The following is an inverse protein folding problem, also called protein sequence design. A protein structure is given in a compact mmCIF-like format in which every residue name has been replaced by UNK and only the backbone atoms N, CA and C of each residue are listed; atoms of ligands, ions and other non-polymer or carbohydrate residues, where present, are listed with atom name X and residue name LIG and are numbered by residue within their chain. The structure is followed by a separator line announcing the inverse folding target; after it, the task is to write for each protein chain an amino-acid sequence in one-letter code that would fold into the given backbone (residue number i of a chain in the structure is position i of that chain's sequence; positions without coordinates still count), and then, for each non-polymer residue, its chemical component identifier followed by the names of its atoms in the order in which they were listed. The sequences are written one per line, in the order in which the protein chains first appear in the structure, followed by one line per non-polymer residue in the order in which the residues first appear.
data_IF_683166800794
#
_entry.id   IF_683166800794
#
_cell.length_a   1.000
_cell.length_b   1.000
_cell.length_c   1.000
_cell.angle_alpha   90.00
_cell.angle_beta   90.00
_cell.angle_gamma   90.00
#
_symmetry.space_group_name_H-M   'P 1'
#
loop_
_entity.id
_entity.type
_entity.pdbx_description
1 polymer ?
#
# COMPACT_ATOMS: atom_id res chain seq x y z
N UNK A 1 -46.43 -54.12 20.93
CA UNK A 1 -46.02 -53.63 18.91
C UNK A 1 -45.56 -52.83 18.40
N UNK A 2 -44.44 -52.92 18.02
CA UNK A 2 -44.01 -52.72 16.50
C UNK A 2 -44.33 -51.11 16.56
N UNK A 3 -43.51 -50.40 15.80
CA UNK A 3 -42.11 -50.35 15.06
C UNK A 3 -41.06 -49.19 15.23
N UNK A 4 -39.95 -48.80 15.24
CA UNK A 4 -38.75 -48.76 14.17
C UNK A 4 -39.21 -46.87 13.65
N UNK A 5 -38.20 -46.05 13.86
CA UNK A 5 -37.07 -46.06 13.17
C UNK A 5 -36.10 -44.91 13.71
N UNK A 6 -34.92 -45.83 13.78
CA UNK A 6 -33.32 -44.52 13.69
C UNK A 6 -33.53 -43.66 12.88
N UNK A 7 -33.51 -41.97 13.26
CA UNK A 7 -32.57 -41.46 11.83
C UNK A 7 -31.01 -41.29 12.34
N UNK A 8 -30.13 -41.66 11.58
CA UNK A 8 -28.32 -42.16 11.32
C UNK A 8 -28.10 -40.04 10.44
N UNK A 9 -27.27 -39.99 11.22
CA UNK A 9 -26.32 -38.52 10.56
C UNK A 9 -26.29 -38.63 9.00
N UNK A 10 -26.40 -37.32 9.25
CA UNK A 10 -25.68 -36.14 7.75
C UNK A 10 -24.74 -35.24 8.63
N UNK A 11 -23.76 -35.73 7.90
CA UNK A 11 -22.19 -34.88 8.49
C UNK A 11 -22.54 -33.69 7.28
N UNK A 12 -22.82 -32.34 8.01
CA UNK A 12 -21.95 -31.30 7.31
C UNK A 12 -21.36 -30.55 7.91
N UNK A 13 -20.08 -30.63 8.37
CA UNK A 13 -18.92 -29.86 8.77
C UNK A 13 -19.18 -28.81 8.01
N UNK A 14 -19.32 -27.68 7.96
CA UNK A 14 -19.34 -26.44 7.41
C UNK A 14 -17.94 -26.36 7.55
N UNK A 15 -17.16 -26.31 7.01
CA UNK A 15 -15.68 -25.60 7.18
C UNK A 15 -15.72 -23.98 6.35
N UNK A 16 -15.64 -23.56 7.84
CA UNK A 16 -15.54 -21.86 7.31
C UNK A 16 -14.42 -21.67 6.13
N UNK A 17 -14.61 -21.73 5.40
CA UNK A 17 -14.27 -21.08 4.34
C UNK A 17 -13.81 -19.53 4.95
N UNK A 18 -12.80 -18.87 5.59
CA UNK A 18 -12.74 -17.77 5.30
C UNK A 18 -12.71 -17.53 4.11
N UNK A 19 -13.68 -16.49 4.28
CA UNK A 19 -13.74 -15.74 2.92
C UNK A 19 -12.68 -14.75 2.97
N UNK A 20 -12.02 -13.95 2.05
CA UNK A 20 -10.64 -13.68 2.24
C UNK A 20 -11.54 -11.77 2.21
N UNK A 21 -11.43 -11.21 3.53
CA UNK A 21 -12.18 -9.76 3.73
C UNK A 21 -11.32 -9.42 2.42
N UNK A 22 -12.18 -8.58 1.86
CA UNK A 22 -12.53 -7.85 0.39
C UNK A 22 -11.89 -6.69 1.57
N UNK A 23 -10.52 -6.24 1.45
CA UNK A 23 -10.29 -5.11 1.97
C UNK A 23 -10.42 -4.12 1.39
N UNK A 24 -10.75 -2.84 1.43
CA UNK A 24 -11.44 -2.15 0.55
C UNK A 24 -11.17 -1.13 0.21
N UNK A 25 -9.68 -1.10 0.18
CA UNK A 25 -8.56 0.02 -0.47
C UNK A 25 -7.61 -0.53 -1.10
N UNK A 26 -7.03 -0.20 -1.57
CA UNK A 26 -5.24 -0.46 -2.28
C UNK A 26 -4.40 -0.03 -1.56
N UNK A 27 -3.42 -1.18 -1.20
CA UNK A 27 -2.13 -1.13 -0.95
C UNK A 27 -1.30 -2.31 -1.16
N UNK A 28 0.28 -1.89 -0.85
CA UNK A 28 1.41 -2.94 -1.43
C UNK A 28 1.92 -3.09 -0.02
N UNK A 29 2.76 -4.35 -0.09
CA UNK A 29 3.38 -4.58 1.06
C UNK A 29 4.68 -5.73 0.28
N UNK A 30 5.63 -5.03 0.33
CA UNK A 30 6.86 -5.71 0.70
C UNK A 30 7.41 -6.62 1.54
N UNK A 31 7.20 -7.72 1.36
CA UNK A 31 7.24 -9.12 2.14
C UNK A 31 8.81 -9.45 2.78
N UNK A 32 9.32 -9.30 1.24
CA UNK A 32 10.71 -10.00 1.34
C UNK A 32 11.47 -8.80 0.29
N UNK A 33 12.65 -8.67 0.74
CA UNK A 33 13.43 -8.51 1.76
C UNK A 33 13.11 -7.84 3.14
N UNK A 34 13.30 -8.14 4.33
CA UNK A 34 12.88 -7.18 5.33
C UNK A 34 13.67 -5.96 5.61
N UNK A 35 13.07 -5.09 6.61
CA UNK A 35 13.83 -3.85 7.03
C UNK A 35 15.23 -4.08 7.62
N UNK A 36 15.89 -3.24 6.70
CA UNK A 36 17.51 -3.34 7.24
C UNK A 36 18.13 -4.55 6.89
N UNK A 37 17.79 -5.14 6.10
CA UNK A 37 18.38 -6.87 5.45
C UNK A 37 19.37 -5.71 4.71
N UNK A 38 20.90 -6.73 4.82
CA UNK A 38 21.92 -6.85 3.94
C UNK A 38 21.82 -8.02 2.64
N UNK A 39 21.24 -7.10 1.78
CA UNK A 39 21.39 -7.48 0.38
C UNK A 39 22.56 -7.25 -0.97
N UNK A 40 22.62 -8.07 -1.88
CA UNK A 40 23.30 -7.87 -2.98
C UNK A 40 22.92 -8.09 -4.13
N UNK A 41 23.28 -7.67 -5.32
CA UNK A 41 22.44 -7.76 -6.58
C UNK A 41 22.61 -9.11 -6.53
N UNK A 42 21.58 -9.29 -7.80
CA UNK A 42 20.11 -8.45 -8.04
C UNK A 42 19.82 -8.66 -6.45
N UNK A 43 18.80 -7.49 -6.00
CA UNK A 43 17.60 -7.50 -5.39
C UNK A 43 16.77 -8.42 -6.05
N UNK A 44 16.20 -9.68 -5.37
CA UNK A 44 14.93 -10.72 -5.06
C UNK A 44 13.85 -9.87 -4.14
N UNK A 45 12.86 -9.05 -4.37
CA UNK A 45 12.00 -8.12 -3.83
C UNK A 45 10.49 -8.96 -3.83
N UNK A 46 9.93 -9.51 -2.65
CA UNK A 46 8.61 -10.14 -2.79
C UNK A 46 7.53 -9.25 -2.16
N UNK A 47 6.71 -8.97 -2.79
CA UNK A 47 5.50 -8.18 -2.30
C UNK A 47 4.36 -8.68 -2.25
N UNK A 48 3.21 -7.86 -1.55
CA UNK A 48 1.57 -8.68 -2.23
C UNK A 48 1.29 -6.96 -2.11
N UNK A 49 -0.13 -7.55 -3.42
CA UNK A 49 -0.86 -6.50 -3.71
C UNK A 49 -2.29 -6.60 -3.10
N UNK A 50 -2.84 -5.75 -3.14
CA UNK A 50 -4.45 -5.87 -2.29
C UNK A 50 -4.81 -4.49 -2.75
N UNK A 51 -6.59 -4.66 -3.41
CA UNK A 51 -7.14 -3.54 -3.92
C UNK A 51 -7.33 -4.18 -5.18
N UNK A 52 -7.62 -2.57 -5.77
CA UNK A 52 -7.57 -2.21 -7.60
C UNK A 52 -6.35 -3.12 -8.09
N UNK A 53 -6.41 -3.51 -8.81
CA UNK A 53 -5.46 -4.40 -9.91
C UNK A 53 -4.57 -3.73 -10.15
N UNK A 54 -4.56 -2.28 -10.73
CA UNK A 54 -3.48 -0.99 -11.27
C UNK A 54 -2.82 -1.69 -12.80
N UNK A 55 -2.19 -0.91 -13.09
CA UNK A 55 -1.70 -1.04 -14.23
C UNK A 55 -0.04 -1.21 -14.71
N UNK A 56 0.39 -0.27 -14.16
CA UNK A 56 1.96 0.00 -13.82
C UNK A 56 2.38 -0.68 -12.35
N UNK A 57 3.65 -1.19 -12.63
CA UNK A 57 4.43 -1.22 -11.01
C UNK A 57 5.88 -0.96 -11.45
N UNK A 58 6.11 0.16 -10.63
CA UNK A 58 7.30 0.49 -10.62
C UNK A 58 8.32 0.53 -9.12
N UNK A 59 9.47 -0.44 -9.16
CA UNK A 59 10.28 -0.62 -8.20
C UNK A 59 11.72 0.41 -8.62
N UNK A 60 12.23 1.13 -7.52
CA UNK A 60 13.13 2.23 -7.48
C UNK A 60 13.86 1.68 -6.02
N UNK A 61 15.29 1.98 -6.48
CA UNK A 61 16.44 1.83 -5.21
C UNK A 61 17.03 2.98 -5.48
N UNK A 62 17.15 3.59 -3.78
CA UNK A 62 17.91 4.74 -4.04
C UNK A 62 19.08 4.66 -2.66
N UNK A 63 19.99 5.35 -2.99
CA UNK A 63 20.75 5.36 -2.31
C UNK A 63 20.87 6.41 -0.72
N UNK A 64 22.34 6.51 0.03
CA UNK A 64 21.90 6.60 1.31
C UNK A 64 21.46 8.43 0.89
N UNK A 65 22.48 8.91 -0.10
CA UNK A 65 22.40 10.48 -0.85
C UNK A 65 20.96 11.03 -1.58
N UNK A 66 20.02 9.85 -1.40
CA UNK A 66 18.39 9.64 -2.45
C UNK A 66 18.88 9.60 -3.81
N UNK A 67 19.87 9.56 -4.40
CA UNK A 67 20.85 9.19 -5.71
C UNK A 67 19.82 8.18 -6.06
N UNK A 68 18.74 7.54 -7.28
CA UNK A 68 18.12 6.99 -7.84
C UNK A 68 19.43 6.15 -8.49
N UNK A 69 19.83 4.51 -7.71
CA UNK A 69 20.61 3.37 -7.89
C UNK A 69 19.90 3.05 -9.31
N UNK A 70 18.96 2.40 -9.44
CA UNK A 70 18.39 2.06 -10.03
C UNK A 70 16.69 1.69 -10.09
N UNK A 71 16.21 1.42 -11.23
CA UNK A 71 14.74 1.55 -11.72
C UNK A 71 13.95 0.57 -12.52
N UNK A 72 13.27 -0.28 -12.14
CA UNK A 72 12.63 -0.62 -13.32
C UNK A 72 10.38 -0.28 -13.32
N UNK A 73 10.00 0.17 -13.99
CA UNK A 73 8.75 -0.30 -15.03
C UNK A 73 8.46 -0.77 -15.49
N UNK A 74 7.30 -1.82 -15.32
CA UNK A 74 6.69 -2.89 -15.67
C UNK A 74 5.27 -3.00 -15.82
N UNK A 75 4.56 -3.39 -16.93
CA UNK A 75 3.26 -3.51 -16.50
C UNK A 75 2.69 -4.67 -15.60
N UNK A 76 2.08 -4.47 -15.14
CA UNK A 76 1.92 -5.50 -13.58
C UNK A 76 1.32 -7.00 -14.42
N UNK A 77 0.38 -6.90 -15.08
CA UNK A 77 0.06 -8.22 -15.71
C UNK A 77 1.06 -9.03 -16.57
N UNK A 78 2.58 -8.23 -16.72
CA UNK A 78 4.13 -9.41 -16.93
C UNK A 78 4.70 -9.28 -15.53
N UNK A 79 4.26 -9.05 -14.72
CA UNK A 79 4.62 -9.66 -13.57
C UNK A 79 4.59 -10.94 -13.17
N UNK A 80 5.56 -11.83 -12.51
CA UNK A 80 5.40 -13.01 -12.22
C UNK A 80 4.72 -13.01 -10.76
N UNK A 81 3.47 -13.72 -10.31
CA UNK A 81 3.13 -14.29 -9.32
C UNK A 81 1.74 -13.03 -9.44
N UNK A 82 1.28 -12.14 -10.28
CA UNK A 82 -0.13 -11.54 -10.54
C UNK A 82 -0.85 -12.49 -11.15
N UNK A 83 -2.48 -12.31 -10.24
CA UNK A 83 -2.97 -11.55 -9.07
C UNK A 83 -2.12 -12.06 -7.91
N UNK A 84 -1.44 -11.75 -6.79
CA UNK A 84 -1.16 -12.34 -5.81
C UNK A 84 0.29 -11.55 -5.46
N UNK A 85 1.17 -12.67 -5.13
CA UNK A 85 2.71 -12.47 -4.56
C UNK A 85 3.85 -12.56 -5.81
N UNK A 86 3.91 -11.48 -6.01
CA UNK A 86 4.95 -10.58 -6.97
C UNK A 86 6.22 -11.11 -7.03
N UNK A 87 6.75 -10.91 -7.09
CA UNK A 87 8.48 -11.79 -7.59
C UNK A 87 9.00 -10.60 -8.69
N UNK A 88 10.05 -9.66 -8.11
CA UNK A 88 10.37 -8.44 -8.36
C UNK A 88 12.01 -8.58 -8.63
N UNK A 89 12.48 -8.43 -9.86
CA UNK A 89 14.50 -8.79 -9.35
C UNK A 89 14.70 -7.12 -9.89
N UNK A 90 15.89 -6.73 -9.25
CA UNK A 90 16.31 -5.21 -9.41
C UNK A 90 17.85 -5.14 -9.26
N UNK A 91 18.75 -5.14 -10.53
CA UNK A 91 20.18 -4.95 -10.27
C UNK A 91 20.67 -3.64 -9.95
N UNK A 92 21.61 -3.57 -8.95
CA UNK A 92 22.34 -2.52 -8.91
C UNK A 92 23.72 -2.04 -8.46
N UNK A 93 24.45 -1.01 -8.54
CA UNK A 93 25.84 -1.17 -8.09
C UNK A 93 25.77 0.03 -7.16
N UNK A 94 26.53 0.05 -6.25
CA UNK A 94 26.94 0.99 -5.28
C UNK A 94 28.68 1.47 -5.18
N UNK A 95 28.90 2.65 -5.07
CA UNK A 95 30.65 2.74 -4.98
C UNK A 95 31.12 2.22 -3.50
N UNK A 96 30.72 2.24 -2.85
CA UNK A 96 30.75 2.06 -1.48
C UNK A 96 30.92 0.29 -1.20
N UNK A 97 32.00 0.23 -0.02
CA UNK A 97 31.58 -1.65 0.18
C UNK A 97 30.14 -2.31 0.87
N UNK A 98 29.72 -0.72 1.44
CA UNK A 98 28.38 -1.24 1.96
C UNK A 98 27.82 0.43 1.95
N UNK A 99 26.37 0.59 1.86
CA UNK A 99 25.94 1.67 1.24
C UNK A 99 24.14 1.59 2.01
N UNK A 100 23.69 2.43 2.75
CA UNK A 100 22.19 2.56 2.85
C UNK A 100 21.61 2.92 1.74
N UNK A 101 20.34 2.32 1.74
CA UNK A 101 19.42 2.51 0.48
C UNK A 101 17.84 2.33 0.65
N UNK A 102 17.30 2.77 0.09
CA UNK A 102 15.86 2.67 0.10
C UNK A 102 14.91 1.98 -1.19
N UNK A 103 14.58 0.76 -1.00
CA UNK A 103 13.64 0.00 -2.11
C UNK A 103 12.23 0.35 -1.58
N UNK A 104 11.79 1.06 -2.92
CA UNK A 104 10.63 1.54 -3.00
C UNK A 104 9.68 0.60 -4.34
N UNK A 105 8.27 0.11 -3.85
CA UNK A 105 7.58 -0.37 -4.43
C UNK A 105 6.43 0.66 -4.59
N UNK A 106 6.29 1.03 -6.17
CA UNK A 106 5.64 1.86 -6.31
C UNK A 106 3.78 1.30 -7.50
N UNK A 107 2.42 1.01 -7.25
CA UNK A 107 1.52 1.16 -8.05
C UNK A 107 1.40 2.18 -8.43
N UNK A 108 0.40 1.96 -9.79
CA UNK A 108 0.18 3.10 -10.60
C UNK A 108 -1.25 2.64 -11.02
N UNK A 109 -2.63 3.23 -11.39
CA UNK A 109 -3.07 3.14 -12.64
C UNK A 109 -3.06 3.33 -14.08
N UNK A 110 -3.81 3.23 -14.73
CA UNK A 110 -4.10 3.07 -15.98
C UNK A 110 -3.76 4.82 -16.54
N UNK A 111 -4.48 5.42 -15.50
CA UNK A 111 -4.45 6.88 -15.46
C UNK A 111 -3.23 7.43 -15.35
N UNK A 112 -1.72 6.70 -14.89
CA UNK A 112 -0.41 6.67 -13.60
C UNK A 112 -0.76 7.65 -12.81
N UNK A 113 -1.55 7.25 -11.93
CA UNK A 113 -2.21 8.26 -10.66
C UNK A 113 -1.69 6.65 -9.96
N UNK A 114 -1.11 7.50 -8.63
CA UNK A 114 -0.65 6.53 -7.54
C UNK A 114 -2.00 5.93 -6.48
N UNK A 115 -1.84 4.43 -6.67
CA UNK A 115 -2.27 3.60 -6.21
C UNK A 115 -1.91 3.05 -4.69
N UNK A 116 -0.74 2.63 -4.40
CA UNK A 116 -0.19 2.49 -3.71
C UNK A 116 1.62 2.52 -3.08
N UNK A 117 1.88 2.47 -2.20
CA UNK A 117 3.52 3.05 -2.23
C UNK A 117 3.84 1.75 -0.90
N UNK A 118 4.76 1.59 -0.90
CA UNK A 118 5.89 0.90 0.09
C UNK A 118 6.78 1.11 -0.18
N UNK A 119 7.62 1.28 0.91
CA UNK A 119 9.07 1.69 1.37
C UNK A 119 9.80 0.62 2.04
N UNK A 120 11.24 0.28 2.01
CA UNK A 120 11.62 0.21 3.27
C UNK A 120 13.66 0.14 2.94
N UNK A 121 13.97 0.34 4.22
CA UNK A 121 15.57 0.49 3.99
C UNK A 121 16.09 -0.56 3.87
N UNK A 122 16.95 -0.70 3.40
CA UNK A 122 18.37 -1.78 2.73
C UNK A 122 19.62 -1.36 3.36
N UNK A 123 20.39 -2.27 3.62
CA UNK A 123 22.15 -2.06 3.60
C UNK A 123 22.19 -2.90 2.28
N UNK A 124 22.64 -1.71 0.96
CA UNK A 124 23.11 -2.49 0.45
C UNK A 124 24.76 -2.99 0.39
N UNK A 125 25.27 -4.04 -0.18
CA UNK A 125 26.54 -4.43 -0.31
C UNK A 125 27.21 -4.65 -1.47
N UNK A 126 28.08 -3.86 -2.30
CA UNK A 126 28.97 -4.49 -3.57
C UNK A 126 29.58 -5.84 -3.36
N UNK A 127 29.92 -6.67 -2.04
CA UNK A 127 30.29 -7.85 -2.03
C UNK A 127 30.04 -8.29 -0.54
N UNK A 128 30.19 -9.72 -0.42
CA UNK A 128 30.32 -10.60 0.73
C UNK A 128 29.04 -11.13 0.73
N UNK A 129 28.31 -11.03 1.65
CA UNK A 129 26.78 -11.79 1.89
C UNK A 129 25.70 -11.29 2.15
N UNK A 130 24.62 -12.04 1.62
CA UNK A 130 23.50 -11.26 2.13
C UNK A 130 23.02 -12.01 3.56
N UNK A 131 22.08 -10.99 4.59
CA UNK A 131 21.76 -11.17 5.90
C UNK A 131 20.27 -10.90 5.68
N UNK A 132 19.25 -11.75 5.38
CA UNK A 132 17.83 -11.35 5.86
C UNK A 132 17.99 -11.14 7.09
N UNK A 133 16.56 -10.14 7.17
CA UNK A 133 15.87 -9.35 7.96
C UNK A 133 14.77 -10.02 8.09
N UNK A 134 14.31 -10.59 9.24
CA UNK A 134 12.08 -10.89 9.35
C UNK A 134 12.11 -10.15 8.27
N UNK A 135 10.55 -10.41 7.99
CA UNK A 135 9.32 -10.18 7.11
C UNK A 135 8.96 -8.96 7.68
N UNK A 136 8.90 -8.03 7.42
CA UNK A 136 7.62 -7.14 8.05
C UNK A 136 6.21 -8.00 7.91
N UNK A 137 5.44 -7.48 8.44
CA UNK A 137 3.87 -7.90 9.13
C UNK A 137 3.56 -7.97 7.37
N UNK A 138 2.39 -8.31 7.01
CA UNK A 138 1.83 -7.67 5.98
C UNK A 138 0.87 -6.90 5.89
N UNK A 139 0.66 -6.27 7.02
CA UNK A 139 -0.73 -5.32 7.11
C UNK A 139 0.11 -4.15 6.68
N UNK A 140 -0.63 -3.46 6.38
CA UNK A 140 -0.56 -2.00 5.66
C UNK A 140 -0.53 -1.32 6.63
N UNK A 141 0.47 -0.03 6.04
CA UNK A 141 1.24 0.95 6.64
C UNK A 141 -0.46 1.79 7.16
N UNK A 142 -0.73 2.11 6.42
CA UNK A 142 -2.07 2.86 6.27
C UNK A 142 -3.14 2.73 5.78
N UNK A 143 -4.13 2.04 6.81
CA UNK A 143 -5.35 1.48 6.45
C UNK A 143 -6.52 2.59 6.63
N UNK A 144 -7.28 2.66 5.52
CA UNK A 144 -8.78 3.82 5.07
C UNK A 144 -9.98 3.06 5.81
N UNK A 145 -10.60 3.36 6.67
CA UNK A 145 -11.39 2.88 7.36
C UNK A 145 -12.75 3.46 6.47
N UNK A 146 -12.58 4.95 6.71
CA UNK A 146 -13.85 5.68 5.56
C UNK A 146 -13.42 7.04 4.91
N UNK A 147 -13.70 7.11 3.85
CA UNK A 147 -15.01 6.22 3.04
C UNK A 147 -15.05 5.02 2.74
N UNK A 148 -15.92 4.38 2.61
CA UNK A 148 -15.42 2.88 1.50
C UNK A 148 -15.49 2.79 -0.26
N UNK A 149 -14.82 2.35 -0.47
CA UNK A 149 -14.39 1.87 -1.72
C UNK A 149 -16.08 2.14 -2.48
N UNK A 150 -15.56 2.91 -4.07
CA UNK A 150 -16.35 3.73 -4.95
C UNK A 150 -17.87 4.17 -4.32
N UNK A 151 -17.55 4.43 -2.70
CA UNK A 151 -18.83 5.52 -2.17
C UNK A 151 -19.06 6.94 -3.07
N UNK A 152 -20.19 7.41 -3.20
CA UNK A 152 -20.78 9.04 -3.96
C UNK A 152 -21.05 9.68 -2.57
N UNK A 153 -20.21 11.08 -3.18
CA UNK A 153 -19.71 11.88 -2.03
C UNK A 153 -20.47 13.31 -2.63
N UNK A 154 -20.85 14.22 -1.66
CA UNK A 154 -22.38 15.16 -2.24
C UNK A 154 -21.45 16.06 -0.92
N UNK A 155 -21.69 17.65 -1.45
CA UNK A 155 -21.53 18.52 -0.60
C UNK A 155 -20.20 18.81 0.20
N UNK A 156 -19.93 19.09 -0.91
CA UNK A 156 -18.23 19.34 -0.81
C UNK A 156 -17.20 19.65 0.07
N UNK A 157 -17.62 18.01 0.77
CA UNK A 157 -16.28 17.95 2.22
C UNK A 157 -16.33 16.16 1.46
N UNK A 158 -15.13 15.75 1.68
CA UNK A 158 -15.02 13.91 1.72
C UNK A 158 -14.83 13.86 3.14
N UNK A 159 -15.26 13.01 4.27
CA UNK A 159 -14.87 12.74 5.50
C UNK A 159 -13.72 11.43 5.61
N UNK A 160 -12.73 11.50 5.96
CA UNK A 160 -12.03 10.32 5.79
C UNK A 160 -11.36 10.04 6.99
N UNK A 161 -11.34 8.96 7.10
CA UNK A 161 -10.69 8.26 8.71
C UNK A 161 -9.80 6.72 8.14
N UNK A 162 -8.93 6.27 9.35
CA UNK A 162 -8.10 5.44 9.31
C UNK A 162 -7.09 5.16 10.58
N UNK A 163 -6.57 4.22 10.48
CA UNK A 163 -5.11 3.76 11.28
C UNK A 163 -3.67 3.96 10.79
N UNK A 164 -3.09 3.88 11.51
CA UNK A 164 -1.68 3.94 10.79
C UNK A 164 -0.75 3.22 11.45
N UNK A 165 0.23 1.82 11.06
CA UNK A 165 0.96 1.49 11.73
C UNK A 165 1.92 2.09 12.27
N UNK A 166 2.98 1.59 14.00
CA UNK A 166 4.10 1.98 14.30
C UNK A 166 5.07 2.37 13.61
N UNK A 167 5.30 3.94 13.44
CA UNK A 167 6.84 4.02 12.43
C UNK A 167 6.28 4.91 11.26
N UNK A 168 5.12 4.99 11.05
CA UNK A 168 4.41 6.42 10.42
C UNK A 168 4.49 7.54 10.87
N UNK A 169 4.91 8.29 10.32
CA UNK A 169 5.24 9.50 10.55
C UNK A 169 4.29 10.72 10.09
N UNK A 170 3.33 11.86 11.29
CA UNK A 170 2.38 12.63 11.14
C UNK A 170 3.05 14.04 10.60
N UNK A 171 2.19 15.00 10.06
CA UNK A 171 0.82 14.57 9.87
C UNK A 171 0.93 14.15 8.04
N UNK A 172 -0.02 13.01 8.19
CA UNK A 172 -0.45 12.22 6.77
C UNK A 172 -1.02 13.17 5.59
N UNK A 173 -1.02 13.46 3.99
CA UNK A 173 -1.45 13.76 3.00
C UNK A 173 -2.49 13.21 2.88
N UNK A 174 -3.67 14.02 2.60
CA UNK A 174 -4.80 12.98 2.15
C UNK A 174 -5.12 13.89 0.95
N UNK A 175 -5.52 13.40 -0.61
CA UNK A 175 -5.75 14.08 -1.82
C UNK A 175 -6.95 13.54 -2.61
N UNK A 176 -7.52 14.47 -3.44
CA UNK A 176 -8.44 13.61 -3.86
C UNK A 176 -8.00 13.96 -5.27
N UNK A 177 -8.07 12.66 -5.87
CA UNK A 177 -7.01 13.02 -7.64
C UNK A 177 -7.91 12.72 -8.50
N UNK A 178 -7.90 13.41 -9.98
CA UNK A 178 -9.24 13.41 -10.48
C UNK A 178 -8.10 12.11 -11.89
N UNK A 179 -9.14 11.35 -12.90
CA UNK A 179 -8.15 10.98 -14.12
C UNK A 179 -7.53 11.79 -15.15
N UNK A 180 -7.18 12.83 -14.54
CA UNK A 180 -6.11 13.61 -15.07
C UNK A 180 -5.01 14.25 -14.56
N UNK A 181 -5.13 13.68 -13.56
CA UNK A 181 -3.98 13.90 -12.11
C UNK A 181 -4.30 15.02 -11.71
N UNK A 182 -4.98 15.89 -11.77
CA UNK A 182 -5.30 17.04 -11.08
C UNK A 182 -5.96 16.94 -9.13
N UNK A 183 -5.62 17.36 -8.64
CA UNK A 183 -5.94 17.09 -7.24
C UNK A 183 -7.11 18.29 -6.68
N UNK A 184 -8.26 17.72 -6.36
CA UNK A 184 -9.46 18.00 -6.92
C UNK A 184 -9.90 19.05 -5.48
N UNK A 185 -9.36 18.41 -4.10
CA UNK A 185 -9.58 18.43 -2.59
C UNK A 185 -7.99 17.63 -1.86
N UNK A 186 -7.27 18.37 -0.96
CA UNK A 186 -6.29 17.87 -0.11
C UNK A 186 -6.38 18.48 1.07
N UNK A 187 -5.51 17.84 2.19
CA UNK A 187 -5.87 18.02 3.47
C UNK A 187 -4.52 17.58 4.62
N UNK A 188 -3.91 17.97 5.21
CA UNK A 188 -3.38 17.28 5.99
C UNK A 188 -3.93 16.97 7.19
N UNK A 189 -4.17 15.28 7.77
CA UNK A 189 -4.34 14.27 8.40
C UNK A 189 -3.41 14.21 10.10
N UNK A 190 -3.99 14.68 10.95
CA UNK A 190 -3.12 14.61 11.83
C UNK A 190 -3.48 13.11 12.37
N UNK A 191 -2.74 12.69 13.70
CA UNK A 191 -3.14 11.53 14.38
C UNK A 191 -3.50 12.03 16.01
N UNK A 192 -4.27 10.97 16.51
CA UNK A 192 -4.44 10.20 17.93
C UNK A 192 -4.00 9.25 18.18
N UNK A 193 -3.85 9.28 19.45
CA UNK A 193 -3.40 7.74 20.13
C UNK A 193 -5.05 7.32 20.66
N UNK A 194 -5.00 6.22 20.07
CA UNK A 194 -6.62 5.40 20.91
C UNK A 194 -6.45 4.31 21.95
N UNK A 195 -6.96 4.89 23.56
CA UNK A 195 -7.23 3.80 24.31
C UNK A 195 -5.81 3.35 24.48
N UNK A 196 -4.74 4.11 24.81
CA UNK A 196 -3.28 3.46 25.39
C UNK A 196 -2.53 2.52 24.72
N UNK A 197 -3.50 2.27 23.89
CA UNK A 197 -2.58 1.55 22.83
C UNK A 197 -1.50 2.27 21.26
N UNK A 198 -0.75 1.77 20.92
CA UNK A 198 0.37 1.81 19.88
C UNK A 198 -0.62 2.41 18.67
N UNK A 199 -1.52 1.96 18.43
CA UNK A 199 -2.48 2.65 17.22
C UNK A 199 -3.00 3.99 16.89
N UNK A 200 -2.29 4.54 16.33
CA UNK A 200 -3.01 5.91 15.47
C UNK A 200 -4.12 5.55 15.29
N UNK A 201 -4.86 6.50 15.00
CA UNK A 201 -5.79 6.96 14.55
C UNK A 201 -5.93 8.43 13.65
N UNK A 202 -6.58 8.11 12.64
CA UNK A 202 -6.34 9.96 11.55
C UNK A 202 -7.65 9.70 11.12
N UNK A 203 -7.82 11.23 10.92
CA UNK A 203 -8.88 11.89 10.67
C UNK A 203 -8.58 13.10 9.89
N UNK A 204 -9.03 13.08 8.37
CA UNK A 204 -9.36 14.75 7.61
C UNK A 204 -11.06 15.04 7.62
N UNK A 205 -11.60 16.16 7.24
CA UNK A 205 -12.36 16.42 6.31
C UNK A 205 -11.49 17.08 5.49
N UNK A 206 -11.70 16.72 3.71
CA UNK A 206 -11.33 17.05 2.49
C UNK A 206 -12.32 18.18 1.83
N UNK A 207 -11.96 19.24 1.51
CA UNK A 207 -12.86 20.31 0.79
C UNK A 207 -12.48 20.14 -0.31
N UNK A 208 -13.54 19.84 -0.97
CA UNK A 208 -13.41 19.27 -2.54
C UNK A 208 -14.29 20.44 -3.41
N UNK A 209 -13.84 20.42 -4.89
CA UNK A 209 -15.11 21.47 -5.97
C UNK A 209 -14.85 20.68 -7.23
N UNK A 210 -16.02 19.98 -7.22
CA UNK A 210 -16.36 19.36 -9.23
C UNK A 210 -17.76 20.50 -9.77
N UNK A 211 -17.50 20.21 -10.76
CA UNK A 211 -18.25 21.04 -11.81
C UNK A 211 -19.97 20.04 -12.22
N UNK A 212 -19.17 18.62 -12.23
CA UNK A 212 -19.91 17.32 -12.63
C UNK A 212 -19.81 16.05 -11.58
N UNK A 213 -20.54 14.79 -12.11
CA UNK A 213 -19.86 13.64 -11.41
C UNK A 213 -18.69 13.72 -11.92
N UNK A 214 -17.87 13.33 -11.04
CA UNK A 214 -15.90 13.20 -11.30
C UNK A 214 -15.40 11.88 -10.61
N UNK A 215 -15.14 11.03 -10.87
CA UNK A 215 -14.17 9.72 -10.27
C UNK A 215 -13.02 10.46 -10.07
N UNK A 216 -12.80 9.91 -8.58
CA UNK A 216 -11.51 10.49 -7.97
C UNK A 216 -10.67 9.14 -7.22
N UNK A 217 -9.15 9.18 -7.11
CA UNK A 217 -8.96 8.68 -6.03
C UNK A 217 -8.71 9.51 -4.78
N UNK A 218 -9.11 8.49 -3.82
CA UNK A 218 -8.44 9.20 -2.18
C UNK A 218 -7.73 7.97 -2.27
N UNK A 219 -6.00 9.34 -2.06
CA UNK A 219 -4.64 8.57 -1.33
C UNK A 219 -4.87 9.44 0.13
N UNK A 220 -4.20 8.68 0.11
CA UNK A 220 -3.90 9.11 2.05
C UNK A 220 -2.30 8.06 2.42
N UNK A 221 -1.32 9.30 2.11
CA UNK A 221 0.06 8.95 2.24
C UNK A 221 0.68 9.79 3.50
N UNK A 222 2.05 8.88 3.53
CA UNK A 222 3.04 10.01 4.38
C UNK A 222 4.14 10.52 2.93
N UNK A 223 4.76 11.44 3.33
CA UNK A 223 5.38 12.28 3.20
C UNK A 223 6.85 12.35 3.41
N UNK A 224 8.22 11.79 3.05
CA UNK A 224 9.37 11.89 3.54
C UNK A 224 9.93 12.80 3.18
N UNK A 225 11.26 13.29 3.93
CA UNK A 225 11.84 14.20 4.37
C UNK A 225 11.84 15.24 3.20
N UNK A 226 12.06 14.53 1.60
CA UNK A 226 11.63 15.16 0.36
C UNK A 226 10.38 15.27 0.24
N UNK A 227 9.97 16.22 -0.15
CA UNK A 227 8.41 16.33 -0.32
C UNK A 227 8.20 15.51 -1.64
N UNK A 228 9.45 14.88 -2.28
CA UNK A 228 8.54 13.84 -3.63
C UNK A 228 9.25 12.50 -3.42
N UNK A 229 9.64 12.04 -1.84
CA UNK A 229 8.92 10.79 -1.07
C UNK A 229 7.83 10.97 -0.69
N UNK A 230 7.25 9.57 -1.28
CA UNK A 230 6.31 9.11 -0.14
C UNK A 230 6.85 7.85 -0.49
N UNK A 231 6.63 7.73 1.69
CA UNK A 231 7.01 6.41 1.94
C UNK A 231 5.96 5.62 2.16
N UNK A 232 4.90 5.35 2.43
CA UNK A 232 3.68 4.38 2.32
C UNK A 232 2.67 5.33 1.83
N UNK A 233 2.21 4.70 0.90
CA UNK A 233 0.50 5.20 0.76
C UNK A 233 -0.36 3.97 0.23
N UNK A 234 -1.95 4.34 0.74
CA UNK A 234 -3.11 3.62 0.72
C UNK A 234 -4.35 4.22 -0.27
N UNK A 235 -4.98 3.61 -1.20
CA UNK A 235 -5.83 4.39 -2.04
C UNK A 235 -7.39 3.82 -2.22
N UNK A 236 -8.93 4.28 -2.50
CA UNK A 236 -9.40 4.25 -3.37
C UNK A 236 -9.98 4.84 -3.97
N UNK A 237 -11.16 4.66 -4.63
CA UNK A 237 -11.90 5.07 -5.39
C UNK A 237 -13.35 5.98 -5.29
N UNK A 238 -13.29 6.95 -5.65
CA UNK A 238 -14.72 7.48 -5.02
C UNK A 238 -15.25 8.31 -6.57
N UNK A 239 -16.87 8.51 -6.51
CA UNK A 239 -17.19 9.66 -7.06
C UNK A 239 -17.76 10.56 -6.60
N UNK A 240 -16.98 11.14 -6.35
CA UNK A 240 -17.85 13.16 -5.94
C UNK A 240 -18.77 13.76 -7.01
N UNK A 241 -19.54 14.75 -6.42
CA UNK A 241 -20.86 15.54 -7.22
C UNK A 241 -20.64 16.68 -6.31
N UNK A 242 -21.02 17.59 -7.71
CA UNK A 242 -21.03 19.11 -7.01
C UNK A 242 -22.12 19.66 -5.58
#
# INVERSE_FOLDING_TARGET
MKFTLLLLSLLTAWLLAVEPTTEKFSYVAITQPGQGAEVLAPIVAQARLNGDAGRWLRLELFGNDERLLSRRLMELADVTGYPGSLALELDYEVRQPAERGWLRLVILDEHLRLLAVDSLELNLLSEGRTKASPSSDIAPDIVIQSPAMHSRVSGGVVQVSGTIAAGVELPLRVQLVDADGKVVGQRLAGGKLQNGREITVFSADVSYLVSKPTAVRLLVFEEGKDLRQVLAASSLELVLYP
#
